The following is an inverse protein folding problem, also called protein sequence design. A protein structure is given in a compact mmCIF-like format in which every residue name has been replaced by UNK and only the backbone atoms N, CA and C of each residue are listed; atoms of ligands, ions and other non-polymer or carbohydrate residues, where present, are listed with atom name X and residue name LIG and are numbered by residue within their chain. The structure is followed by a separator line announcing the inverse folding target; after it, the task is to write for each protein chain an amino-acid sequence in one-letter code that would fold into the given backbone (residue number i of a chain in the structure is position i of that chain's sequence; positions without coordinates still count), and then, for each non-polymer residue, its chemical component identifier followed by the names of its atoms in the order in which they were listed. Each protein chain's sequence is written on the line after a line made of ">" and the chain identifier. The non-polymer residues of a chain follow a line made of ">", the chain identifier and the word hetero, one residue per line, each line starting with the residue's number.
data_IF_641894399634
#
_entry.id   IF_641894399634
#
_cell.length_a   1.000
_cell.length_b   1.000
_cell.length_c   1.000
_cell.angle_alpha   90.00
_cell.angle_beta   90.00
_cell.angle_gamma   90.00
#
_symmetry.space_group_name_H-M   'P 1'
#
loop_
_entity.id
_entity.type
_entity.pdbx_description
1 polymer ?
#
# COMPACT_ATOMS: atom_id res chain seq x y z
N UNK A 1 18.58 -10.08 15.22
CA UNK A 1 17.25 -9.38 14.55
C UNK A 1 16.16 -10.06 14.69
N UNK A 2 16.31 -11.39 13.92
CA UNK A 2 15.11 -12.28 13.50
C UNK A 2 14.03 -12.58 14.43
N UNK A 3 14.16 -12.71 15.47
CA UNK A 3 13.62 -13.15 16.41
C UNK A 3 12.33 -11.52 16.79
N UNK A 4 12.86 -10.58 16.88
CA UNK A 4 12.10 -9.16 16.97
C UNK A 4 11.27 -9.26 15.76
N UNK A 5 11.48 -9.45 14.29
CA UNK A 5 10.99 -9.21 13.47
C UNK A 5 9.80 -10.32 13.33
N UNK A 6 9.73 -11.52 13.66
CA UNK A 6 9.08 -13.04 14.10
C UNK A 6 7.91 -12.72 14.68
N UNK A 7 8.45 -11.54 15.88
CA UNK A 7 7.01 -11.48 17.18
C UNK A 7 6.57 -10.25 16.97
N UNK A 8 7.29 -9.44 16.12
CA UNK A 8 6.07 -8.47 15.18
C UNK A 8 5.07 -9.03 14.40
N UNK A 9 5.70 -9.55 13.44
CA UNK A 9 4.85 -10.43 12.38
C UNK A 9 3.74 -10.89 13.14
N UNK A 10 3.73 -11.96 13.92
CA UNK A 10 2.70 -12.42 14.77
C UNK A 10 2.05 -11.71 15.45
N UNK A 11 2.82 -10.23 16.30
CA UNK A 11 1.90 -9.96 16.65
C UNK A 11 0.82 -9.04 15.70
N UNK A 12 1.41 -8.22 14.92
CA UNK A 12 0.33 -7.60 13.83
C UNK A 12 -0.46 -8.60 13.29
N UNK A 13 -0.10 -9.74 12.86
CA UNK A 13 -1.18 -10.91 12.39
C UNK A 13 -2.30 -11.25 13.85
N UNK A 14 -2.08 -11.25 14.86
CA UNK A 14 -3.20 -10.92 15.59
C UNK A 14 -3.98 -9.91 15.47
N UNK A 15 -2.75 -8.96 15.62
CA UNK A 15 -4.10 -7.60 16.21
C UNK A 15 -5.14 -7.23 14.70
N UNK A 16 -4.45 -7.76 13.27
CA UNK A 16 -5.36 -7.53 12.05
C UNK A 16 -6.43 -8.73 11.96
N UNK A 17 -6.17 -9.80 12.32
CA UNK A 17 -6.70 -10.79 12.75
C UNK A 17 -8.17 -10.87 13.52
N UNK A 18 -7.88 -10.15 15.05
CA UNK A 18 -8.68 -10.27 16.08
C UNK A 18 -9.76 -8.82 15.17
N UNK A 19 -8.88 -7.90 14.69
CA UNK A 19 -9.74 -6.68 14.17
C UNK A 19 -10.70 -6.87 12.90
N UNK A 20 -10.13 -8.04 12.17
CA UNK A 20 -11.15 -8.15 10.92
C UNK A 20 -12.10 -9.30 11.47
N UNK A 21 -11.83 -10.04 12.27
CA UNK A 21 -13.14 -11.04 12.77
C UNK A 21 -14.34 -10.56 13.70
N UNK A 22 -13.70 -9.67 14.11
CA UNK A 22 -14.56 -8.74 14.94
C UNK A 22 -15.70 -7.72 14.30
N UNK A 23 -14.53 -6.97 13.60
CA UNK A 23 -15.45 -6.53 11.86
C UNK A 23 -16.22 -7.23 11.43
N UNK A 24 -16.17 -7.98 10.49
CA UNK A 24 -16.95 -8.78 9.97
C UNK A 24 -17.99 -9.54 10.96
N UNK A 25 -18.23 -9.91 11.87
CA UNK A 25 -18.67 -10.95 13.12
C UNK A 25 -19.82 -9.29 13.68
N UNK A 26 -19.75 -8.11 13.37
CA UNK A 26 -20.38 -7.10 14.04
C UNK A 26 -21.54 -6.62 12.89
N UNK A 27 -21.15 -6.55 11.49
CA UNK A 27 -21.78 -5.59 10.07
C UNK A 27 -22.06 -7.32 9.03
N UNK A 28 -22.11 -8.19 9.50
CA UNK A 28 -22.05 -9.48 8.81
C UNK A 28 -21.96 -9.15 6.88
N UNK A 29 -22.99 -9.14 6.32
CA UNK A 29 -22.97 -9.06 4.71
C UNK A 29 -23.09 -6.97 4.75
N UNK A 30 -23.51 -6.38 5.72
CA UNK A 30 -23.21 -5.00 5.27
C UNK A 30 -21.98 -4.55 5.53
N UNK A 31 -20.71 -4.93 5.61
CA UNK A 31 -19.89 -4.54 5.76
C UNK A 31 -18.93 -3.16 4.17
N UNK A 32 -19.35 -1.89 4.49
CA UNK A 32 -18.57 -1.20 3.63
C UNK A 32 -16.73 -0.79 3.77
N UNK A 33 -16.32 -0.27 2.75
CA UNK A 33 -15.08 0.25 2.53
C UNK A 33 -14.10 0.26 4.01
N UNK A 34 -14.91 0.55 4.73
CA UNK A 34 -14.39 1.65 5.70
C UNK A 34 -15.34 1.42 7.06
N UNK A 35 -14.79 0.21 7.92
CA UNK A 35 -15.51 -0.04 9.41
C UNK A 35 -15.87 1.12 10.07
N UNK A 36 -14.82 1.74 10.17
CA UNK A 36 -14.68 3.42 10.70
C UNK A 36 -16.05 4.09 10.68
N UNK A 37 -16.48 4.22 9.32
CA UNK A 37 -17.78 4.47 8.57
C UNK A 37 -18.75 4.13 9.34
N UNK A 38 -19.45 2.77 9.42
CA UNK A 38 -20.43 2.07 9.53
C UNK A 38 -20.64 2.35 10.75
N UNK A 39 -19.83 2.08 11.90
CA UNK A 39 -19.98 2.40 13.24
C UNK A 39 -20.59 3.79 13.28
N UNK A 40 -19.61 4.55 12.56
CA UNK A 40 -20.45 6.28 13.10
C UNK A 40 -21.80 6.66 12.00
N UNK A 41 -22.45 5.28 11.17
CA UNK A 41 -23.98 5.51 10.87
C UNK A 41 -24.71 4.49 11.75
N UNK A 42 -24.50 3.63 12.61
CA UNK A 42 -24.76 2.53 13.09
C UNK A 42 -25.30 3.67 14.65
N UNK A 43 -24.08 4.01 15.22
CA UNK A 43 -24.07 4.61 16.85
C UNK A 43 -23.38 5.97 16.08
N UNK A 44 -24.40 6.87 15.52
CA UNK A 44 -23.96 8.32 15.29
C UNK A 44 -24.12 9.41 16.72
N UNK A 45 -24.42 8.67 18.15
CA UNK A 45 -24.74 9.57 19.24
C UNK A 45 -23.30 9.20 20.21
N UNK A 46 -22.74 8.07 19.53
CA UNK A 46 -21.54 7.45 20.84
C UNK A 46 -20.21 8.64 21.14
N UNK A 47 -19.82 9.28 21.89
CA UNK A 47 -18.63 10.06 22.09
C UNK A 47 -17.63 9.23 21.95
N UNK A 48 -17.51 7.72 22.19
CA UNK A 48 -16.52 6.77 21.94
C UNK A 48 -15.82 6.50 20.60
N UNK A 49 -16.93 6.52 19.50
CA UNK A 49 -16.85 6.74 18.08
C UNK A 49 -15.89 7.97 17.76
N UNK A 50 -16.78 9.26 17.95
CA UNK A 50 -16.15 10.61 17.92
C UNK A 50 -14.75 10.29 18.18
N UNK A 51 -14.51 10.19 19.42
CA UNK A 51 -12.93 10.15 20.09
C UNK A 51 -12.20 9.15 18.93
N UNK A 52 -12.39 8.18 18.87
CA UNK A 52 -11.70 7.41 18.00
C UNK A 52 -11.51 8.36 16.42
N UNK A 53 -12.38 8.29 15.52
CA UNK A 53 -12.27 9.14 14.52
C UNK A 53 -11.25 10.36 14.83
N UNK A 54 -11.52 10.90 16.18
CA UNK A 54 -10.38 12.24 16.09
C UNK A 54 -8.97 11.51 16.17
N UNK A 55 -9.22 10.59 17.53
CA UNK A 55 -7.71 10.05 17.29
C UNK A 55 -7.11 9.44 15.85
N UNK A 56 -7.53 9.04 14.86
CA UNK A 56 -7.30 8.43 13.87
C UNK A 56 -7.22 9.54 12.72
N UNK A 57 -7.76 10.68 13.07
CA UNK A 57 -7.37 11.96 12.05
C UNK A 57 -6.18 12.58 12.29
N UNK A 58 -5.65 12.76 13.99
CA UNK A 58 -4.81 13.16 14.66
C UNK A 58 -3.76 12.29 13.92
N UNK A 59 -3.65 11.24 14.16
CA UNK A 59 -2.69 10.09 14.04
C UNK A 59 -2.35 10.30 12.12
N UNK A 60 -3.69 10.22 11.47
CA UNK A 60 -3.10 10.72 9.47
C UNK A 60 -2.40 11.89 9.51
N UNK A 61 -3.04 12.80 9.81
CA UNK A 61 -2.31 14.63 10.06
C UNK A 61 -0.60 13.94 10.28
N UNK A 62 -0.06 13.32 11.30
CA UNK A 62 1.15 13.25 12.11
C UNK A 62 1.85 12.32 11.42
N UNK A 63 1.42 11.73 10.09
CA UNK A 63 1.95 10.27 9.32
C UNK A 63 2.59 11.07 8.27
N UNK A 64 1.53 11.82 7.53
CA UNK A 64 1.49 12.22 5.92
C UNK A 64 2.74 12.73 5.88
N UNK A 65 3.58 13.91 6.88
CA UNK A 65 4.19 14.95 6.67
C UNK A 65 5.69 13.77 6.71
N UNK A 66 5.61 12.79 7.50
CA UNK A 66 7.12 11.87 8.19
C UNK A 66 7.14 10.89 6.52
N UNK A 67 5.66 10.23 5.93
CA UNK A 67 5.42 9.78 4.46
C UNK A 67 5.83 10.24 3.33
N UNK A 68 5.75 11.56 3.43
CA UNK A 68 6.09 13.10 2.54
C UNK A 68 7.45 13.17 2.39
N UNK A 69 8.26 12.83 3.14
CA UNK A 69 9.83 13.26 3.25
C UNK A 69 10.66 12.16 2.82
N UNK A 70 10.53 11.13 2.92
CA UNK A 70 11.23 10.03 1.97
C UNK A 70 10.76 9.97 0.38
N UNK A 71 9.07 10.42 0.14
CA UNK A 71 8.34 10.04 -1.14
C UNK A 71 9.74 11.45 -1.97
N UNK A 72 9.30 12.53 -1.17
CA UNK A 72 10.44 13.84 -2.14
C UNK A 72 11.58 13.46 -2.39
N UNK A 73 12.45 12.82 -1.34
CA UNK A 73 14.03 12.26 -1.34
C UNK A 73 14.01 11.27 -2.66
N UNK A 74 13.22 10.53 -2.70
CA UNK A 74 13.38 9.70 -3.60
C UNK A 74 13.05 9.91 -5.31
N UNK A 75 12.20 11.09 -5.04
CA UNK A 75 11.74 11.65 -6.47
C UNK A 75 12.81 12.34 -6.63
N UNK A 76 13.75 13.39 -5.95
CA UNK A 76 14.72 14.01 -6.20
C UNK A 76 16.11 12.99 -6.67
N UNK A 77 16.37 11.75 -6.13
CA UNK A 77 17.21 11.14 -6.53
C UNK A 77 16.70 10.58 -7.81
N UNK A 78 16.18 10.47 -8.17
CA UNK A 78 15.18 9.50 -9.73
C UNK A 78 15.37 10.45 -10.49
N UNK A 79 14.77 11.79 -10.42
CA UNK A 79 15.40 12.53 -11.42
C UNK A 79 16.49 13.77 -11.79
N UNK A 80 16.97 13.98 -10.39
CA UNK A 80 18.39 15.01 -10.35
C UNK A 80 19.13 14.45 -9.07
N UNK A 81 19.80 13.18 -9.72
CA UNK A 81 20.94 12.59 -8.99
C UNK A 81 21.92 13.17 -9.19
N UNK A 82 22.25 14.05 -9.88
CA UNK A 82 23.20 15.11 -10.42
C UNK A 82 23.20 16.58 -10.38
N UNK A 83 22.51 17.12 -10.04
CA UNK A 83 22.62 18.47 -9.85
C UNK A 83 22.60 18.96 -8.53
N UNK A 84 22.83 20.21 -8.09
CA UNK A 84 23.08 21.09 -7.37
C UNK A 84 21.69 21.83 -6.63
N UNK A 85 21.92 21.06 -5.22
CA UNK A 85 21.22 22.05 -4.56
C UNK A 85 20.41 22.99 -4.73
N UNK A 86 18.72 23.27 -5.17
CA UNK A 86 18.46 24.41 -5.31
C UNK A 86 16.99 24.60 -4.86
N UNK A 87 16.63 25.21 -3.95
CA UNK A 87 15.39 25.73 -3.42
C UNK A 87 14.24 25.74 -4.52
N UNK A 88 14.39 25.66 -5.63
CA UNK A 88 13.35 26.11 -6.79
C UNK A 88 13.05 24.60 -7.09
N UNK A 89 13.75 23.81 -8.12
CA UNK A 89 13.94 22.41 -7.70
C UNK A 89 13.11 21.32 -6.56
N UNK A 90 13.31 21.57 -5.54
CA UNK A 90 12.61 21.54 -4.24
C UNK A 90 11.31 21.99 -4.25
N UNK A 91 10.85 22.91 -4.29
CA UNK A 91 9.63 23.67 -4.65
C UNK A 91 8.49 23.17 -5.36
N UNK A 92 9.27 22.95 -6.98
CA UNK A 92 8.53 22.44 -7.84
C UNK A 92 7.91 20.86 -7.55
N UNK A 93 9.04 20.55 -6.84
CA UNK A 93 8.96 18.90 -6.93
C UNK A 93 7.80 18.66 -6.00
N UNK A 94 7.66 19.26 -4.40
CA UNK A 94 6.73 19.38 -3.57
C UNK A 94 5.45 19.72 -4.46
N UNK A 95 5.19 20.85 -4.59
CA UNK A 95 3.82 21.43 -5.59
C UNK A 95 3.42 20.28 -6.67
N UNK A 96 4.27 19.67 -7.65
CA UNK A 96 4.15 18.58 -8.26
C UNK A 96 3.39 17.54 -8.01
N UNK A 97 4.13 16.63 -6.77
CA UNK A 97 3.41 15.77 -5.72
C UNK A 97 2.19 16.06 -5.24
N UNK A 98 2.04 17.26 -4.61
CA UNK A 98 0.47 17.78 -3.90
C UNK A 98 -0.49 17.78 -4.92
N UNK A 99 -0.11 18.48 -5.81
CA UNK A 99 -0.88 18.41 -7.17
C UNK A 99 -1.25 16.73 -7.40
N UNK A 100 -0.50 16.05 -7.59
CA UNK A 100 -0.91 14.56 -7.82
C UNK A 100 -1.78 13.71 -6.75
N UNK A 101 -1.27 14.17 -5.70
CA UNK A 101 -1.56 13.68 -4.48
C UNK A 101 -3.55 13.86 -4.24
N UNK A 102 -3.33 15.09 -4.52
CA UNK A 102 -4.85 15.99 -4.11
C UNK A 102 -5.97 15.46 -5.24
N UNK A 103 -4.97 15.25 -6.62
CA UNK A 103 -5.86 14.98 -7.68
C UNK A 103 -6.39 13.78 -7.56
N UNK A 104 -5.40 12.76 -7.37
CA UNK A 104 -6.30 10.93 -6.81
C UNK A 104 -6.92 11.42 -5.96
N UNK A 105 -7.03 11.65 -4.88
CA UNK A 105 -8.08 12.22 -4.09
C UNK A 105 -9.58 13.02 -4.59
N UNK A 106 -9.67 13.72 -5.00
CA UNK A 106 -10.75 13.81 -5.96
C UNK A 106 -11.47 12.89 -6.44
N UNK A 107 -10.30 12.24 -7.80
CA UNK A 107 -11.17 11.23 -8.31
C UNK A 107 -11.37 10.39 -7.44
N UNK A 108 -10.50 9.70 -7.13
CA UNK A 108 -10.77 8.56 -6.35
C UNK A 108 -11.38 8.48 -4.82
N UNK A 109 -13.02 8.31 -4.98
CA UNK A 109 -13.55 8.00 -3.30
C UNK A 109 -13.63 7.26 -2.29
N UNK A 110 -13.34 6.11 -3.53
CA UNK A 110 -13.08 4.88 -2.42
C UNK A 110 -12.15 4.99 -1.58
N UNK A 111 -11.58 4.44 -0.48
CA UNK A 111 -10.59 4.04 -0.09
C UNK A 111 -10.15 2.23 -0.74
N UNK A 112 -10.63 1.44 -1.03
CA UNK A 112 -10.63 0.53 -1.77
C UNK A 112 -10.42 0.60 -2.92
N UNK A 113 -10.69 1.56 -4.06
CA UNK A 113 -10.18 1.76 -4.73
C UNK A 113 -8.92 2.45 -4.93
N UNK A 114 -8.32 3.37 -4.09
CA UNK A 114 -6.91 3.74 -3.69
C UNK A 114 -5.88 3.12 -3.51
N UNK A 115 -6.33 1.75 -2.42
CA UNK A 115 -5.38 0.99 -2.29
C UNK A 115 -5.31 0.03 -3.39
N UNK A 116 -6.27 -0.40 -4.10
CA UNK A 116 -5.93 -1.40 -5.83
C UNK A 116 -5.66 -0.46 -6.73
N UNK A 117 -4.95 1.02 -6.69
CA UNK A 117 -5.18 1.99 -7.76
C UNK A 117 -4.14 2.68 -7.81
N UNK A 118 -3.14 2.80 -6.70
CA UNK A 118 -1.93 4.08 -6.42
C UNK A 118 -0.87 3.57 -7.15
N UNK A 119 -0.72 3.65 -8.14
CA UNK A 119 -0.02 4.30 -9.23
C UNK A 119 -0.05 4.88 -10.74
N UNK A 120 -0.34 5.81 -10.86
CA UNK A 120 -0.71 6.70 -12.07
C UNK A 120 -0.36 6.69 -13.57
N UNK A 121 -0.79 6.83 -14.89
CA UNK A 121 -0.29 7.43 -15.38
C UNK A 121 0.00 6.13 -16.85
N UNK A 122 -0.27 5.40 -16.43
CA UNK A 122 -0.17 3.69 -18.04
C UNK A 122 -1.21 2.64 -17.88
N UNK A 123 -2.36 2.85 -18.76
CA UNK A 123 -3.34 2.27 -18.93
C UNK A 123 -3.23 0.74 -18.58
N UNK A 124 -2.21 0.14 -18.29
CA UNK A 124 -2.07 -1.36 -18.15
C UNK A 124 -2.03 -1.66 -16.85
N UNK A 125 -1.03 -0.73 -16.04
CA UNK A 125 -0.28 -1.61 -15.06
C UNK A 125 -1.02 -0.79 -13.40
N UNK A 126 -2.04 -1.76 -12.92
CA UNK A 126 -3.04 -1.19 -11.51
C UNK A 126 -2.16 -1.48 -10.42
N UNK A 127 -2.47 -0.61 -9.54
CA UNK A 127 -1.67 -0.27 -7.99
C UNK A 127 -1.70 -2.16 -7.13
N UNK A 128 -2.56 -2.67 -7.03
CA UNK A 128 -2.42 -4.08 -6.75
C UNK A 128 -0.96 -4.61 -7.22
N UNK A 129 -0.46 -4.27 -8.92
CA UNK A 129 0.98 -5.10 -8.92
C UNK A 129 1.93 -4.33 -8.27
N UNK A 130 1.91 -2.98 -7.79
CA UNK A 130 3.17 -2.47 -7.42
C UNK A 130 3.16 -3.10 -5.89
N UNK A 131 2.29 -3.59 -4.89
CA UNK A 131 2.38 -4.25 -3.93
C UNK A 131 2.72 -5.60 -3.78
N UNK A 132 2.69 -6.51 -4.94
CA UNK A 132 2.67 -7.28 -5.26
C UNK A 132 4.41 -7.44 -5.63
N UNK A 133 4.58 -6.55 -6.84
CA UNK A 133 6.03 -6.36 -7.11
C UNK A 133 6.95 -5.76 -5.80
N UNK A 134 6.59 -5.17 -4.66
CA UNK A 134 7.39 -4.98 -4.09
C UNK A 134 7.45 -5.84 -2.77
N UNK A 135 6.57 -6.58 -2.49
CA UNK A 135 6.38 -8.04 -1.36
C UNK A 135 7.00 -8.90 -2.20
N UNK A 136 7.05 -9.29 -3.18
CA UNK A 136 7.15 -10.63 -3.92
C UNK A 136 7.99 -10.64 -4.68
N UNK A 137 8.60 -9.82 -5.76
CA UNK A 137 9.03 -9.77 -6.77
C UNK A 137 10.71 -9.22 -6.56
N UNK A 138 10.40 -7.78 -5.77
CA UNK A 138 11.53 -7.54 -5.26
C UNK A 138 12.47 -8.51 -4.41
N UNK A 139 12.37 -8.45 -3.62
CA UNK A 139 12.80 -9.16 -2.39
C UNK A 139 13.45 -10.87 -2.96
N UNK A 140 12.53 -11.27 -4.22
CA UNK A 140 12.92 -12.63 -5.13
C UNK A 140 13.80 -12.11 -5.96
N UNK A 141 14.12 -11.28 -6.47
CA UNK A 141 15.11 -10.69 -7.38
C UNK A 141 16.42 -10.07 -7.16
N UNK A 142 16.34 -9.50 -5.36
CA UNK A 142 17.12 -8.69 -5.25
C UNK A 142 18.08 -10.24 -4.64
N UNK A 143 17.70 -11.19 -3.91
CA UNK A 143 18.00 -12.26 -3.78
C UNK A 143 19.07 -12.98 -4.72
N UNK A 144 18.25 -13.37 -5.83
CA UNK A 144 18.54 -13.70 -6.55
C UNK A 144 19.76 -12.91 -7.74
N UNK A 145 19.98 -12.19 -7.50
CA UNK A 145 20.76 -10.91 -8.21
C UNK A 145 22.41 -10.93 -7.53
N UNK A 146 21.93 -10.86 -5.69
CA UNK A 146 23.02 -10.59 -5.04
C UNK A 146 23.56 -12.01 -4.38
N UNK A 147 22.52 -13.27 -4.43
CA UNK A 147 23.25 -14.24 -4.11
C UNK A 147 24.54 -14.79 -5.10
N UNK A 148 25.58 -14.98 -4.71
CA UNK A 148 26.89 -15.87 -5.05
C UNK A 148 26.84 -17.58 -4.82
N UNK A 149 25.62 -17.91 -4.84
CA UNK A 149 25.03 -19.22 -3.97
C UNK A 149 25.37 -20.24 -5.24
N UNK A 150 25.40 -21.34 -5.63
CA UNK A 150 24.82 -22.09 -6.77
C UNK A 150 23.78 -21.91 -7.20
N UNK A 151 23.68 -22.05 -8.45
CA UNK A 151 21.96 -22.17 -8.63
C UNK A 151 20.89 -23.31 -7.78
N UNK A 152 21.95 -24.28 -7.60
CA UNK A 152 20.52 -25.87 -7.00
C UNK A 152 20.58 -25.53 -5.60
N UNK A 153 20.91 -24.65 -4.80
CA UNK A 153 20.55 -24.14 -3.45
C UNK A 153 19.61 -24.24 -3.22
N UNK A 154 18.74 -25.01 -2.30
CA UNK A 154 17.56 -25.04 -2.13
C UNK A 154 17.10 -23.66 -1.54
N UNK A 155 17.34 -22.83 -0.82
CA UNK A 155 17.12 -21.09 -0.30
C UNK A 155 16.74 -20.50 -1.94
N UNK A 156 17.72 -20.52 -3.06
CA UNK A 156 17.76 -19.72 -4.19
C UNK A 156 16.78 -20.57 -4.82
N UNK A 157 16.18 -21.95 -4.87
CA UNK A 157 15.04 -22.18 -5.36
C UNK A 157 13.75 -21.55 -4.93
N UNK A 158 14.03 -21.29 -3.73
CA UNK A 158 12.74 -20.61 -2.94
C UNK A 158 12.51 -19.01 -3.43
N UNK A 159 13.88 -18.20 -3.69
CA UNK A 159 13.39 -17.36 -3.80
C UNK A 159 13.18 -17.27 -5.63
N UNK A 160 13.73 -18.05 -6.32
CA UNK A 160 13.01 -18.15 -7.40
C UNK A 160 11.14 -18.42 -7.26
N UNK A 161 10.92 -19.56 -6.91
CA UNK A 161 9.36 -19.87 -6.65
C UNK A 161 8.31 -18.63 -6.00
N UNK A 162 9.37 -17.95 -4.87
CA UNK A 162 8.70 -16.92 -4.68
C UNK A 162 8.41 -15.51 -5.83
N UNK A 163 9.24 -14.83 -6.60
CA UNK A 163 9.56 -14.53 -7.49
C UNK A 163 8.38 -14.90 -8.83
N UNK A 164 8.35 -16.38 -9.20
CA UNK A 164 7.29 -16.33 -10.23
C UNK A 164 6.24 -16.26 -9.29
N UNK A 165 5.78 -17.00 -8.72
CA UNK A 165 4.59 -16.62 -7.43
C UNK A 165 4.04 -15.05 -7.60
N UNK A 166 4.93 -14.55 -7.31
CA UNK A 166 4.81 -12.77 -7.38
C UNK A 166 4.37 -12.34 -8.35
N UNK A 167 4.93 -12.76 -9.85
CA UNK A 167 4.42 -12.89 -10.89
C UNK A 167 3.24 -13.34 -11.28
N UNK A 168 2.70 -14.92 -11.04
CA UNK A 168 1.39 -14.57 -11.36
C UNK A 168 0.70 -14.48 -10.43
N UNK A 169 0.78 -14.58 -9.36
CA UNK A 169 -0.58 -13.43 -8.45
C UNK A 169 -0.77 -11.84 -8.58
N UNK A 170 0.39 -11.35 -9.37
CA UNK A 170 0.13 -9.86 -9.71
C UNK A 170 -0.48 -10.09 -11.13
N UNK A 171 -0.07 -11.20 -12.10
CA UNK A 171 -1.05 -10.87 -13.40
C UNK A 171 -2.23 -11.92 -13.02
N UNK A 172 -2.84 -12.27 -12.49
CA UNK A 172 -4.47 -12.78 -11.83
C UNK A 172 -4.89 -11.67 -11.32
N UNK A 173 -4.65 -11.03 -10.15
CA UNK A 173 -4.99 -9.45 -9.97
C UNK A 173 -5.20 -8.58 -10.42
N UNK A 174 -4.82 -8.19 -11.68
CA UNK A 174 -4.51 -7.64 -12.59
C UNK A 174 -6.01 -7.64 -13.62
N UNK A 175 -6.01 -9.42 -13.92
CA UNK A 175 -6.76 -9.88 -14.92
C UNK A 175 -8.21 -9.90 -14.06
N UNK A 176 -8.34 -9.92 -12.67
CA UNK A 176 -9.72 -9.77 -11.97
C UNK A 176 -10.40 -8.36 -11.95
N UNK A 177 -8.97 -7.23 -11.94
CA UNK A 177 -9.57 -6.09 -11.54
C UNK A 177 -9.79 -5.34 -13.27
N UNK A 178 -9.67 -5.98 -14.05
CA UNK A 178 -9.95 -5.93 -15.20
C UNK A 178 -11.19 -6.15 -15.75
N UNK A 179 -11.27 -7.45 -15.41
CA UNK A 179 -12.59 -8.17 -15.63
C UNK A 179 -13.96 -7.03 -15.12
N UNK A 180 -13.81 -7.23 -13.46
CA UNK A 180 -14.78 -6.37 -12.62
C UNK A 180 -14.97 -5.07 -13.33
N UNK A 181 -14.06 -4.49 -13.98
CA UNK A 181 -14.28 -2.95 -14.52
C UNK A 181 -14.97 -2.94 -16.22
N UNK A 182 -14.94 -4.53 -16.30
CA UNK A 182 -15.93 -4.47 -17.93
C UNK A 182 -17.18 -4.29 -17.46
N UNK A 183 -17.31 -5.45 -16.35
CA UNK A 183 -18.54 -6.31 -15.86
C UNK A 183 -19.49 -5.27 -15.18
N UNK A 184 -18.76 -4.65 -14.67
CA UNK A 184 -19.16 -3.45 -13.71
C UNK A 184 -19.57 -1.65 -14.23
N UNK A 185 -20.18 -2.20 -15.59
CA UNK A 185 -20.52 -1.14 -16.50
C UNK A 185 -22.30 -1.15 -16.61
#
# INVERSE_FOLDING_TARGET
>A
MQNVTNTAIALSFLIYFISALFGYLTFYDKVASDVLQDYGKYLPHDGVVRTVRLCFLCAVILTVPLIHFPARKALMMMFFSNFSFSWIHHFLITLALNIIIVLCAVYVPDIRNVFGVIVLSFPSVKGSSTSTCLTFVFPGLFYLKLSREDFLSWKKLGAFVLFILGVLVGNFSLAVIVFNWINNK
#
